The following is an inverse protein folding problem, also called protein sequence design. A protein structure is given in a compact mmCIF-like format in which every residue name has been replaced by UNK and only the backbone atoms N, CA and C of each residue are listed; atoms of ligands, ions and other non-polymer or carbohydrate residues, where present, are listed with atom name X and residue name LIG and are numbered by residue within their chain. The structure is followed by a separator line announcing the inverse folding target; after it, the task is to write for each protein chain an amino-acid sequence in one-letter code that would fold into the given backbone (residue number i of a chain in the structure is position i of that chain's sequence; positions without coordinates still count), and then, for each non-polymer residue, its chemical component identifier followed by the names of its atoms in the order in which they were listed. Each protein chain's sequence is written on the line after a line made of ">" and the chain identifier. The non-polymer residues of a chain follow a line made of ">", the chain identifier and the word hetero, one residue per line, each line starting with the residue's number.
data_IF_238287444117
#
_entry.id   IF_238287444117
#
_cell.length_a   1.000
_cell.length_b   1.000
_cell.length_c   1.000
_cell.angle_alpha   90.00
_cell.angle_beta   90.00
_cell.angle_gamma   90.00
#
_symmetry.space_group_name_H-M   'P 1'
#
loop_
_entity.id
_entity.type
_entity.pdbx_description
1 polymer ?
#
# COMPACT_ATOMS: atom_id res chain seq x y z
N UNK A 1 7.34 32.66 7.35
CA UNK A 1 6.92 31.59 6.55
C UNK A 1 6.71 30.56 7.19
N UNK A 2 5.00 30.34 7.04
CA UNK A 2 4.67 28.75 8.32
C UNK A 2 4.43 27.81 6.88
N UNK A 3 5.47 26.57 7.25
CA UNK A 3 4.78 25.73 6.84
C UNK A 3 4.61 24.69 7.53
N UNK A 4 3.83 24.16 7.37
CA UNK A 4 3.01 22.35 8.31
C UNK A 4 3.16 21.50 7.62
N UNK A 5 3.82 20.29 8.52
CA UNK A 5 3.93 19.35 7.89
C UNK A 5 2.52 18.24 7.65
N UNK A 6 2.42 17.49 6.82
CA UNK A 6 1.66 16.91 6.39
C UNK A 6 1.37 14.97 7.00
N UNK A 7 0.38 15.03 7.72
CA UNK A 7 -0.20 14.39 8.87
C UNK A 7 -0.93 13.83 8.31
N UNK A 8 -1.90 14.22 7.42
CA UNK A 8 -3.47 13.58 7.14
C UNK A 8 -3.86 13.79 5.84
N UNK A 9 -4.93 13.66 5.23
CA UNK A 9 -5.38 13.69 4.08
C UNK A 9 -6.01 15.10 4.03
N UNK A 10 -6.09 15.57 4.95
CA UNK A 10 -6.96 17.12 4.80
C UNK A 10 -5.10 18.49 4.94
N UNK A 11 -4.31 17.92 5.56
CA UNK A 11 -3.14 18.69 5.51
C UNK A 11 -2.72 18.09 3.93
N UNK A 12 -2.35 17.09 3.55
CA UNK A 12 -2.46 17.25 1.95
C UNK A 12 -3.22 17.51 1.00
N UNK A 13 -4.15 17.47 1.01
CA UNK A 13 -5.09 18.53 0.05
C UNK A 13 -4.91 20.03 0.35
N UNK A 14 -4.55 20.38 1.17
CA UNK A 14 -3.92 22.13 1.63
C UNK A 14 -2.60 22.25 0.88
N UNK A 15 -1.80 21.41 1.08
CA UNK A 15 -0.81 21.26 0.37
C UNK A 15 -0.45 21.50 -1.13
N UNK A 16 -1.44 20.50 -1.82
CA UNK A 16 -1.62 20.92 -3.25
C UNK A 16 -2.40 21.46 -3.62
N UNK A 17 -3.53 22.35 -2.49
CA UNK A 17 -4.06 23.92 -3.21
C UNK A 17 -2.50 24.94 -3.19
N UNK A 18 -1.68 25.25 -2.04
CA UNK A 18 -0.64 25.84 -2.01
C UNK A 18 0.31 25.56 -2.97
N UNK A 19 0.41 23.95 -3.67
CA UNK A 19 1.11 24.35 -4.92
C UNK A 19 1.03 24.46 -6.08
N UNK A 20 -0.72 24.03 -6.26
CA UNK A 20 -1.17 24.93 -7.29
C UNK A 20 -0.76 26.34 -7.66
N UNK A 21 -1.25 27.04 -6.28
CA UNK A 21 -1.11 28.46 -6.49
C UNK A 21 -0.09 28.99 -6.22
N UNK A 22 1.34 28.45 -6.14
CA UNK A 22 2.65 28.60 -6.03
C UNK A 22 3.58 28.16 -7.45
N UNK A 23 2.35 27.62 -8.27
CA UNK A 23 2.81 26.87 -9.70
C UNK A 23 3.90 27.75 -10.50
N UNK A 24 3.42 29.04 -10.46
CA UNK A 24 4.74 30.18 -11.43
C UNK A 24 5.40 30.84 -10.42
N UNK A 25 5.58 30.04 -8.89
CA UNK A 25 6.83 30.84 -8.61
C UNK A 25 7.64 30.87 -9.14
N UNK A 26 9.41 32.00 -8.71
CA UNK A 26 10.35 31.46 -9.71
C UNK A 26 11.51 31.35 -8.58
N UNK A 27 12.20 30.63 -9.12
CA UNK A 27 12.99 29.53 -8.54
C UNK A 27 14.21 30.47 -7.38
N UNK A 28 14.25 29.95 -6.33
CA UNK A 28 14.89 30.65 -5.37
C UNK A 28 14.82 32.13 -4.74
N UNK A 29 13.12 32.20 -4.86
CA UNK A 29 12.33 32.84 -4.26
C UNK A 29 11.87 32.66 -3.38
N UNK A 30 11.20 33.38 -2.03
CA UNK A 30 10.49 32.73 -0.69
C UNK A 30 9.23 31.75 -1.03
N UNK A 31 8.79 32.58 -2.28
CA UNK A 31 7.46 31.45 -2.70
C UNK A 31 8.02 30.40 -3.73
N UNK A 32 9.23 30.11 -4.28
CA UNK A 32 9.66 29.27 -5.07
C UNK A 32 10.72 28.35 -4.05
N UNK A 33 11.17 28.72 -3.15
CA UNK A 33 11.34 27.66 -1.83
C UNK A 33 10.61 26.96 -1.00
N UNK A 34 9.35 27.83 -1.16
CA UNK A 34 8.08 27.26 -0.29
C UNK A 34 7.54 26.10 -1.38
N UNK A 35 7.11 26.25 -2.31
CA UNK A 35 6.87 25.24 -3.41
C UNK A 35 8.07 23.88 -3.19
N UNK A 36 9.12 24.38 -3.64
CA UNK A 36 10.17 22.93 -3.24
C UNK A 36 9.65 22.24 -2.02
N UNK A 37 9.68 22.66 -0.83
CA UNK A 37 9.30 21.93 0.55
C UNK A 37 8.35 21.74 0.22
N UNK A 38 7.02 22.19 -0.36
CA UNK A 38 5.88 21.44 -0.08
C UNK A 38 5.75 20.39 -1.03
N UNK A 39 6.31 19.97 -2.22
CA UNK A 39 6.56 19.13 -2.68
C UNK A 39 7.58 18.12 -2.60
N UNK A 40 8.49 18.04 -1.10
CA UNK A 40 9.00 16.98 -0.74
C UNK A 40 8.09 16.58 0.09
N UNK A 41 7.52 17.60 0.62
CA UNK A 41 6.67 17.02 1.73
C UNK A 41 5.45 16.04 1.29
N UNK A 42 4.64 16.60 -0.08
CA UNK A 42 3.69 15.45 -0.59
C UNK A 42 4.38 14.31 -0.94
N UNK A 43 5.86 14.09 -1.71
CA UNK A 43 6.29 13.20 -2.34
C UNK A 43 6.60 12.01 -0.84
N UNK A 44 6.76 12.62 -0.06
CA UNK A 44 7.40 12.19 1.08
C UNK A 44 5.47 11.52 1.96
N UNK A 45 4.67 12.20 1.62
CA UNK A 45 3.41 11.47 2.36
C UNK A 45 2.88 10.38 1.29
N UNK A 46 2.73 11.08 0.18
CA UNK A 46 2.61 9.94 -0.99
C UNK A 46 3.46 8.80 -0.98
N UNK A 47 5.32 8.28 -0.28
CA UNK A 47 5.40 7.45 -0.42
C UNK A 47 5.06 6.40 0.59
N UNK A 48 5.11 7.20 1.48
CA UNK A 48 3.93 6.88 3.56
C UNK A 48 2.79 6.26 3.28
N UNK A 49 1.80 7.17 2.30
CA UNK A 49 0.20 6.28 2.15
C UNK A 49 0.06 5.69 0.71
N UNK A 50 0.77 5.85 -0.12
CA UNK A 50 0.51 5.60 -1.44
C UNK A 50 2.08 4.36 -1.88
N UNK A 51 2.37 3.98 -1.45
CA UNK A 51 3.87 3.00 -2.06
C UNK A 51 3.61 2.47 -3.20
N UNK A 52 4.80 3.12 -3.90
CA UNK A 52 4.49 2.56 -5.39
C UNK A 52 4.43 1.03 -5.48
N UNK A 53 2.95 0.98 -5.64
CA UNK A 53 2.38 -0.03 -5.61
C UNK A 53 3.21 -0.66 -7.67
N UNK A 54 3.93 -2.02 -7.48
CA UNK A 54 3.99 -2.62 -8.66
C UNK A 54 2.67 -2.52 -9.53
N UNK A 55 2.71 -2.15 -10.69
CA UNK A 55 1.82 -2.08 -11.64
C UNK A 55 0.65 -3.20 -11.83
N UNK A 56 -0.31 -2.91 -11.04
CA UNK A 56 -1.48 -4.09 -11.37
C UNK A 56 -1.00 -4.77 -12.35
N UNK A 57 -1.22 -6.35 -12.55
CA UNK A 57 -0.69 -7.34 -13.66
C UNK A 57 -1.61 -6.71 -14.91
N UNK A 58 -2.68 -6.40 -14.89
CA UNK A 58 -3.79 -5.60 -15.62
C UNK A 58 -3.35 -5.13 -16.47
N UNK A 59 -2.49 -3.92 -15.69
CA UNK A 59 -2.30 -2.57 -15.84
C UNK A 59 -0.99 -2.55 -16.82
N UNK A 60 -0.24 -3.08 -16.48
CA UNK A 60 1.03 -3.55 -16.68
C UNK A 60 0.85 -4.24 -18.14
N UNK A 61 0.00 -4.90 -18.52
CA UNK A 61 -0.30 -6.00 -19.62
C UNK A 61 -0.58 -5.02 -20.40
N UNK A 62 -1.55 -3.82 -20.22
CA UNK A 62 -2.38 -2.90 -21.31
C UNK A 62 -1.41 -2.19 -22.06
N UNK A 63 -0.37 -1.87 -20.96
CA UNK A 63 0.83 -0.60 -21.08
C UNK A 63 2.09 -1.16 -22.24
N UNK A 64 2.14 -2.87 -21.75
CA UNK A 64 3.19 -3.47 -23.11
C UNK A 64 2.09 -4.09 -24.05
N UNK A 65 0.68 -3.89 -24.00
CA UNK A 65 0.12 -4.28 -25.04
C UNK A 65 0.24 -2.45 -25.97
N UNK A 66 0.02 -1.55 -25.35
CA UNK A 66 -0.06 -0.03 -26.10
C UNK A 66 1.55 -0.42 -26.74
N UNK A 67 2.14 -0.19 -25.91
CA UNK A 67 3.90 -0.24 -26.58
C UNK A 67 4.50 -1.09 -27.65
N UNK A 68 3.86 -2.25 -27.16
CA UNK A 68 3.75 -3.36 -29.17
C UNK A 68 2.61 -3.46 -29.96
N UNK A 69 1.89 -2.60 -29.71
CA UNK A 69 0.99 -2.13 -30.20
C UNK A 69 0.20 -3.48 -30.63
N UNK A 70 -0.16 -4.26 -29.50
CA UNK A 70 -0.90 -5.56 -29.24
C UNK A 70 -2.23 -5.05 -29.30
N UNK A 71 -3.46 -5.92 -30.04
CA UNK A 71 -4.57 -6.10 -29.45
C UNK A 71 -5.22 -6.74 -28.78
N UNK A 72 -6.47 -7.17 -28.06
CA UNK A 72 -7.04 -8.03 -27.40
C UNK A 72 -6.61 -9.39 -28.14
N UNK A 73 -7.07 -9.83 -29.43
CA UNK A 73 -6.75 -10.86 -30.09
C UNK A 73 -5.48 -11.60 -29.69
N UNK A 74 -4.59 -10.56 -30.07
CA UNK A 74 -3.16 -10.86 -30.34
C UNK A 74 -2.53 -12.11 -28.67
N UNK A 75 -3.75 -11.38 -27.80
CA UNK A 75 -3.16 -12.11 -26.01
C UNK A 75 -3.85 -13.89 -26.00
N UNK A 76 -4.81 -13.98 -27.20
CA UNK A 76 -5.28 -15.31 -27.48
C UNK A 76 -4.34 -16.63 -26.99
N UNK A 77 -3.64 -16.87 -27.61
CA UNK A 77 -2.24 -17.65 -27.53
C UNK A 77 -1.59 -17.86 -26.31
N UNK A 78 -1.47 -16.74 -25.04
CA UNK A 78 -0.94 -16.67 -23.87
C UNK A 78 -1.98 -16.84 -22.69
N UNK A 79 -3.17 -16.54 -23.18
CA UNK A 79 -4.48 -16.34 -22.22
C UNK A 79 -5.55 -17.30 -22.34
N UNK A 80 -5.80 -17.83 -23.86
CA UNK A 80 -6.77 -18.79 -23.81
C UNK A 80 -7.16 -18.05 -24.89
N UNK A 81 -9.26 -18.23 -24.51
CA UNK A 81 -10.17 -17.66 -25.15
C UNK A 81 -10.42 -16.26 -25.26
N UNK A 82 -10.78 -15.80 -26.53
CA UNK A 82 -11.24 -14.11 -27.02
C UNK A 82 -11.98 -13.53 -25.13
N UNK A 83 -12.69 -14.24 -24.62
CA UNK A 83 -13.57 -14.10 -23.22
C UNK A 83 -12.72 -14.38 -22.54
N UNK A 84 -11.74 -15.16 -21.92
CA UNK A 84 -10.77 -15.35 -21.17
C UNK A 84 -10.13 -13.78 -20.90
N UNK A 85 -9.27 -13.56 -22.60
CA UNK A 85 -8.44 -12.22 -22.49
C UNK A 85 -9.32 -10.92 -21.96
N UNK A 86 -10.65 -10.65 -22.46
CA UNK A 86 -11.14 -9.64 -21.63
C UNK A 86 -11.89 -9.82 -20.13
N UNK A 87 -11.98 -10.78 -19.56
CA UNK A 87 -12.13 -11.18 -18.69
C UNK A 87 -11.33 -10.40 -17.51
N UNK A 88 -9.70 -11.33 -17.96
CA UNK A 88 -8.51 -10.75 -17.02
C UNK A 88 -8.03 -9.60 -17.76
N UNK A 89 -8.32 -8.91 -19.25
CA UNK A 89 -8.06 -7.37 -19.20
C UNK A 89 -9.21 -6.32 -18.29
N UNK A 90 -10.14 -7.25 -17.93
CA UNK A 90 -11.54 -6.25 -17.04
C UNK A 90 -10.95 -6.36 -15.54
N UNK A 91 -10.59 -6.99 -14.66
CA UNK A 91 -9.94 -7.37 -13.81
C UNK A 91 -11.38 -8.58 -13.47
N UNK A 92 -11.96 -9.41 -14.15
CA UNK A 92 -12.95 -10.02 -13.62
C UNK A 92 -12.67 -11.54 -13.44
N UNK A 93 -11.69 -11.54 -13.97
CA UNK A 93 -10.69 -12.72 -13.64
C UNK A 93 -9.08 -12.55 -13.53
N UNK A 94 -8.58 -13.13 -12.52
CA UNK A 94 -6.87 -13.45 -11.87
C UNK A 94 -6.23 -13.78 -12.57
N UNK A 95 -5.04 -13.69 -13.65
CA UNK A 95 -4.22 -14.62 -14.34
C UNK A 95 -3.68 -15.17 -13.86
N UNK A 96 -3.99 -16.86 -14.57
CA UNK A 96 -3.10 -18.01 -13.93
C UNK A 96 -1.86 -18.07 -14.16
N UNK A 97 -1.36 -18.83 -13.36
CA UNK A 97 0.49 -18.95 -13.21
C UNK A 97 0.75 -19.39 -14.87
N UNK A 98 -0.11 -20.30 -15.34
CA UNK A 98 -0.12 -20.90 -16.69
C UNK A 98 0.33 -19.51 -17.79
N UNK A 99 -0.96 -18.45 -17.23
CA UNK A 99 -0.99 -17.77 -18.32
C UNK A 99 0.04 -16.59 -18.30
N UNK A 100 0.60 -16.33 -17.04
CA UNK A 100 2.11 -15.69 -16.72
C UNK A 100 3.07 -16.19 -16.99
N UNK A 101 3.20 -17.43 -17.59
CA UNK A 101 4.34 -18.00 -18.14
C UNK A 101 4.39 -17.76 -19.67
N UNK A 102 2.99 -17.99 -19.86
CA UNK A 102 2.82 -18.07 -21.45
C UNK A 102 2.88 -16.71 -21.71
N UNK A 103 2.81 -15.22 -21.19
CA UNK A 103 3.11 -14.05 -21.62
C UNK A 103 4.83 -13.57 -21.26
N UNK A 104 4.87 -14.24 -20.03
CA UNK A 104 6.63 -14.04 -20.10
C UNK A 104 7.40 -14.26 -21.11
N UNK A 105 7.24 -15.83 -21.55
CA UNK A 105 7.95 -16.35 -22.34
C UNK A 105 7.74 -15.94 -23.53
N UNK A 106 6.62 -16.01 -24.19
CA UNK A 106 5.77 -15.88 -25.37
C UNK A 106 6.03 -14.26 -26.15
N UNK A 107 5.86 -13.02 -24.86
CA UNK A 107 5.96 -11.49 -25.44
C UNK A 107 7.01 -11.08 -24.38
N UNK A 108 7.65 -11.59 -23.57
CA UNK A 108 8.94 -11.05 -22.94
C UNK A 108 8.45 -10.17 -21.82
N UNK A 109 6.86 -10.55 -20.83
CA UNK A 109 6.52 -9.54 -20.21
C UNK A 109 7.42 -9.43 -18.92
N UNK A 110 7.53 -9.14 -18.11
CA UNK A 110 8.51 -9.03 -16.57
C UNK A 110 7.77 -10.15 -15.51
N UNK A 111 8.22 -11.42 -15.23
CA UNK A 111 7.84 -12.14 -14.55
C UNK A 111 7.33 -11.18 -12.78
N UNK A 112 8.05 -10.88 -12.45
CA UNK A 112 7.84 -9.84 -11.10
C UNK A 112 6.40 -9.26 -11.39
N UNK A 113 6.50 -8.03 -12.54
CA UNK A 113 5.18 -7.32 -12.72
C UNK A 113 4.06 -8.04 -13.00
N UNK A 114 3.87 -9.31 -13.49
CA UNK A 114 2.97 -10.27 -13.72
C UNK A 114 2.39 -10.98 -12.25
N UNK A 115 3.10 -11.07 -11.11
CA UNK A 115 2.79 -11.63 -9.69
C UNK A 115 2.33 -10.76 -9.05
N UNK A 116 2.56 -9.72 -8.78
CA UNK A 116 2.28 -8.68 -7.92
C UNK A 116 0.40 -8.88 -8.16
N UNK A 117 0.32 -8.48 -7.01
CA UNK A 117 -1.39 -8.79 -6.86
C UNK A 117 -2.22 -7.73 -7.75
N UNK A 118 -3.23 -7.74 -8.27
CA UNK A 118 -4.11 -7.30 -8.93
C UNK A 118 -4.90 -6.08 -7.74
N UNK A 119 -4.87 -5.10 -8.21
CA UNK A 119 -5.60 -3.74 -6.90
C UNK A 119 -6.98 -3.39 -7.23
N UNK A 120 -7.50 -4.79 -6.99
CA UNK A 120 -8.87 -5.21 -6.87
C UNK A 120 -9.80 -6.14 -6.96
N UNK A 121 -8.48 -7.45 -7.02
CA UNK A 121 -9.11 -8.92 -7.00
C UNK A 121 -8.79 -8.69 -5.24
N UNK A 122 -10.51 -8.85 -4.19
CA UNK A 122 -10.61 -9.15 -3.33
C UNK A 122 -9.87 -10.86 -3.30
N UNK A 123 -8.95 -11.62 -3.36
CA UNK A 123 -8.46 -12.53 -3.40
C UNK A 123 -8.64 -12.21 -1.80
N UNK A 124 -9.93 -13.53 -0.99
CA UNK A 124 -9.03 -13.85 0.51
C UNK A 124 -8.08 -13.98 0.74
N UNK A 125 -6.54 -13.28 0.29
CA UNK A 125 -5.80 -13.14 1.21
C UNK A 125 -6.28 -13.09 2.55
N UNK A 126 -6.64 -14.00 3.69
CA UNK A 126 -6.69 -13.53 4.65
C UNK A 126 -5.20 -13.00 5.04
N UNK A 127 -5.77 -11.39 5.63
CA UNK A 127 -4.87 -10.18 5.87
C UNK A 127 -3.48 -10.88 6.34
N UNK A 128 -2.24 -11.31 5.48
CA UNK A 128 -1.59 -11.89 6.11
C UNK A 128 -0.75 -10.69 6.62
N UNK A 129 -0.57 -11.59 7.76
CA UNK A 129 -0.27 -10.08 9.22
C UNK A 129 1.02 -9.51 8.77
N UNK A 130 0.65 -8.68 8.47
CA UNK A 130 1.65 -7.53 8.18
C UNK A 130 2.89 -7.37 8.95
N UNK A 131 4.08 -8.20 8.56
CA UNK A 131 4.98 -8.70 9.40
C UNK A 131 5.33 -7.07 9.84
N UNK A 132 4.84 -6.65 11.22
CA UNK A 132 5.64 -5.36 12.03
C UNK A 132 7.03 -5.75 11.84
N UNK A 133 7.75 -4.45 10.94
CA UNK A 133 9.29 -4.22 10.59
C UNK A 133 9.87 -4.44 11.96
N UNK A 134 11.20 -5.15 12.63
CA UNK A 134 11.56 -5.03 13.86
C UNK A 134 11.72 -3.43 14.32
N UNK A 135 11.97 -2.26 13.20
CA UNK A 135 12.21 -0.93 13.70
C UNK A 135 10.54 -0.63 13.77
N UNK A 136 9.50 -1.04 13.90
CA UNK A 136 8.17 -0.75 13.69
C UNK A 136 7.96 -0.01 15.38
N UNK A 137 7.17 1.00 15.61
CA UNK A 137 6.86 0.93 17.33
C UNK A 137 6.45 0.46 18.24
N UNK A 138 5.52 -0.17 17.69
CA UNK A 138 4.44 -0.71 17.65
C UNK A 138 4.96 -2.46 18.23
N UNK A 139 6.14 -2.65 17.18
CA UNK A 139 7.06 -4.30 17.55
C UNK A 139 7.83 -3.88 18.55
N UNK A 140 8.75 -2.82 18.78
CA UNK A 140 9.76 -2.42 19.76
C UNK A 140 8.71 -2.51 21.05
N UNK A 141 7.68 -1.55 20.75
CA UNK A 141 6.83 -1.53 23.00
C UNK A 141 5.95 -3.15 22.91
N UNK A 142 5.98 -3.68 21.87
CA UNK A 142 5.37 -5.31 22.16
C UNK A 142 6.62 -5.85 22.63
N UNK A 143 7.48 -5.85 22.37
CA UNK A 143 8.44 -6.69 23.09
C UNK A 143 9.19 -6.25 24.12
N UNK A 144 8.91 -5.39 24.21
CA UNK A 144 9.04 -4.24 25.73
C UNK A 144 7.86 -4.60 26.77
N UNK A 145 7.08 -4.47 26.57
CA UNK A 145 5.49 -5.23 27.31
C UNK A 145 5.83 -6.70 27.36
N UNK A 146 5.83 -7.52 26.21
CA UNK A 146 5.84 -9.05 26.57
C UNK A 146 7.28 -9.92 26.87
N UNK A 147 8.47 -9.42 27.05
CA UNK A 147 9.96 -9.28 26.92
C UNK A 147 9.85 -11.10 25.87
N UNK A 148 8.95 -11.17 25.59
CA UNK A 148 9.02 -12.56 24.77
C UNK A 148 8.55 -11.99 22.90
N UNK A 149 9.10 -12.69 21.92
CA UNK A 149 8.47 -12.34 20.70
C UNK A 149 7.65 -13.18 20.62
N UNK A 150 7.15 -14.51 20.94
CA UNK A 150 5.82 -15.15 20.68
C UNK A 150 4.75 -15.19 21.28
N UNK A 151 5.10 -14.62 22.63
CA UNK A 151 4.10 -14.20 23.40
C UNK A 151 3.37 -12.52 23.00
N UNK A 152 4.15 -11.56 22.09
CA UNK A 152 3.51 -10.82 21.60
C UNK A 152 3.18 -10.84 20.37
N UNK A 153 3.29 -12.33 19.93
CA UNK A 153 2.36 -12.37 18.35
C UNK A 153 1.44 -12.88 18.40
N UNK A 154 1.61 -13.72 19.98
CA UNK A 154 -0.05 -14.53 20.03
C UNK A 154 -0.44 -13.69 20.37
N UNK A 155 -0.56 -12.35 21.33
CA UNK A 155 -1.28 -11.39 21.71
C UNK A 155 -1.86 -10.68 20.73
N UNK A 156 -1.01 -10.70 19.37
CA UNK A 156 -1.33 -9.54 18.36
C UNK A 156 -2.47 -10.74 17.18
N UNK A 157 -2.44 -12.03 17.40
CA UNK A 157 -3.14 -12.80 16.65
C UNK A 157 -4.15 -12.64 17.17
N UNK A 158 -4.56 -12.65 19.16
CA UNK A 158 -5.51 -13.04 19.98
C UNK A 158 -6.69 -12.14 20.01
N UNK A 159 -7.97 -12.22 19.68
CA UNK A 159 -9.50 -11.13 20.03
C UNK A 159 -9.07 -10.39 20.92
N UNK A 160 -8.72 -9.31 21.22
CA UNK A 160 -8.80 -8.20 21.73
C UNK A 160 -10.46 -7.37 22.12
N UNK A 161 -10.64 -7.58 23.25
CA UNK A 161 -12.35 -6.83 23.52
C UNK A 161 -12.12 -5.66 23.97
N UNK A 162 -10.99 -4.96 24.06
CA UNK A 162 -10.90 -3.93 24.04
C UNK A 162 -11.28 -2.89 22.73
N UNK A 163 -10.75 -3.87 21.78
CA UNK A 163 -10.83 -3.78 20.25
C UNK A 163 -12.23 -3.65 19.48
N UNK A 164 -13.13 -4.41 20.24
CA UNK A 164 -14.66 -4.63 19.69
C UNK A 164 -14.19 -6.19 19.27
N UNK A 165 -13.29 -6.90 20.46
CA UNK A 165 -13.20 -8.33 19.87
C UNK A 165 -12.53 -8.98 18.40
N UNK A 166 -11.74 -7.71 17.87
CA UNK A 166 -10.48 -7.78 16.89
C UNK A 166 -9.73 -8.01 17.58
N UNK A 167 -8.42 -8.75 16.63
CA UNK A 167 -7.37 -8.82 16.94
C UNK A 167 -6.42 -7.62 16.30
N UNK A 168 -5.61 -7.60 17.59
CA UNK A 168 -4.82 -6.77 16.98
C UNK A 168 -3.77 -6.56 15.97
N UNK A 169 -3.79 -7.46 15.24
CA UNK A 169 -2.76 -7.54 13.57
C UNK A 169 -3.29 -7.12 12.84
N UNK A 170 -5.40 -7.36 12.79
CA UNK A 170 -5.76 -6.64 11.74
C UNK A 170 -6.23 -5.15 11.86
N UNK A 171 -5.67 -4.37 12.42
CA UNK A 171 -6.22 -3.10 13.41
C UNK A 171 -4.66 -2.32 13.13
N UNK A 172 -4.31 -2.30 12.34
CA UNK A 172 -2.41 -1.87 12.00
C UNK A 172 -2.59 -1.17 10.50
N UNK A 173 -3.90 -0.58 9.84
CA UNK A 173 -4.24 0.06 8.69
C UNK A 173 -3.99 0.85 8.99
N UNK A 174 -4.03 1.76 10.15
CA UNK A 174 -3.76 3.75 10.09
C UNK A 174 -3.63 3.70 10.88
N UNK A 175 -2.97 5.24 10.81
CA UNK A 175 -2.07 5.84 12.14
C UNK A 175 -3.03 5.97 12.92
N UNK A 176 -4.17 6.17 13.48
CA UNK A 176 -4.97 6.28 14.49
C UNK A 176 -5.53 4.99 15.32
N UNK A 177 -5.11 3.67 14.01
CA UNK A 177 -5.76 2.87 14.93
C UNK A 177 -4.26 2.59 15.47
N UNK A 178 -3.22 2.26 15.29
CA UNK A 178 -1.90 1.98 15.51
C UNK A 178 -1.42 3.07 16.78
N UNK A 179 -1.46 4.18 16.74
CA UNK A 179 -1.71 4.54 18.09
C UNK A 179 -2.61 3.81 19.30
N UNK A 180 -4.00 3.46 18.77
CA UNK A 180 -4.71 3.18 19.92
C UNK A 180 -4.14 1.78 20.22
N UNK A 181 -3.36 0.81 19.71
CA UNK A 181 -2.46 -0.75 19.60
C UNK A 181 -1.60 -0.13 20.90
N UNK A 182 -0.84 1.18 20.47
CA UNK A 182 0.11 1.77 21.05
C UNK A 182 -0.29 1.85 22.96
N UNK A 183 -1.24 2.61 22.66
CA UNK A 183 -1.61 2.80 24.23
C UNK A 183 -2.28 1.68 24.52
N UNK A 184 -2.56 0.37 24.37
CA UNK A 184 -3.39 -0.83 24.47
C UNK A 184 -1.91 -1.45 25.70
N UNK A 185 -0.70 -1.07 24.50
CA UNK A 185 0.48 -2.23 25.12
C UNK A 185 0.76 -1.22 26.18
N UNK A 186 0.69 0.01 26.64
CA UNK A 186 0.87 1.08 27.42
C UNK A 186 0.27 1.10 28.64
N UNK A 187 -1.04 0.44 28.20
CA UNK A 187 -2.01 0.15 29.50
C UNK A 187 -1.44 -0.93 30.34
N UNK A 188 -0.91 -2.31 29.07
CA UNK A 188 -0.40 -3.45 29.76
C UNK A 188 0.64 -3.57 30.15
N UNK A 189 1.79 -2.87 30.04
CA UNK A 189 2.60 -2.22 30.75
C UNK A 189 2.47 -1.57 32.12
N UNK A 190 1.26 -1.18 32.76
CA UNK A 190 1.14 -0.31 33.86
C UNK A 190 -0.56 -0.91 34.16
N UNK A 191 -0.52 -2.78 34.18
CA UNK A 191 -1.81 -3.18 34.63
C UNK A 191 -3.00 -2.38 34.40
N UNK A 192 -3.22 -1.72 33.37
CA UNK A 192 -4.44 -1.17 33.40
C UNK A 192 -5.74 -2.16 32.67
N UNK A 193 -6.22 -2.56 33.08
CA UNK A 193 -7.33 -3.56 32.43
C UNK A 193 -8.69 -2.70 32.07
N UNK A 194 -8.83 -2.95 30.91
CA UNK A 194 -10.49 -2.39 30.60
C UNK A 194 -11.40 -3.65 30.50
#
# INVERSE_FOLDING_TARGET
>A
MEIKLIRNEDDYKDALRQIKSLWDAVPGTPDGDKLEILFMLVNRYEEEHSPINEPDPVEYIKVRMEELGLRHGDLVPYIGSKESVTEVLNGKRPLSLEMIRNLHYGLGFSLEALITAPSGLGLNTEPQPQLLKPDDPIAIKGIEVFEDEDDFQKWLNTKNKSLGNVKPVDWLDTPERRKQILNLLVCIEHGMYF
#
